data_IF_277321030872
#
_entry.id   IF_277321030872
#
_cell.length_a   1.000
_cell.length_b   1.000
_cell.length_c   1.000
_cell.angle_alpha   90.00
_cell.angle_beta   90.00
_cell.angle_gamma   90.00
#
_symmetry.space_group_name_H-M   'P 1'
#
loop_
_entity.id
_entity.type
_entity.pdbx_description
1 polymer ?
#
# COMPACT_ATOMS: atom_id res chain seq x y z
N UNK A 1 20.66 19.19 19.68
CA UNK A 1 20.30 18.71 18.25
C UNK A 1 19.57 19.81 18.24
N UNK A 2 19.73 21.27 17.71
CA UNK A 2 18.94 22.02 17.42
C UNK A 2 18.46 21.77 15.81
N UNK A 3 18.87 21.06 15.10
CA UNK A 3 18.54 20.74 13.74
C UNK A 3 17.50 19.68 13.95
N UNK A 4 17.20 18.66 14.56
CA UNK A 4 16.10 17.84 14.87
C UNK A 4 14.91 18.85 15.44
N UNK A 5 15.10 19.48 16.09
CA UNK A 5 14.34 20.42 16.71
C UNK A 5 13.30 21.03 15.21
N UNK A 6 14.19 21.73 14.37
CA UNK A 6 13.27 22.38 13.34
C UNK A 6 12.52 21.31 12.69
N UNK A 7 13.44 20.41 12.38
CA UNK A 7 12.85 19.29 11.65
C UNK A 7 11.73 18.70 11.55
N UNK A 8 11.18 18.71 13.63
CA UNK A 8 10.40 18.08 13.77
C UNK A 8 9.15 19.27 13.88
N UNK A 9 9.38 20.40 14.15
CA UNK A 9 8.59 21.55 14.50
C UNK A 9 7.94 21.64 12.56
N UNK A 10 8.84 21.53 11.50
CA UNK A 10 8.68 21.30 10.08
C UNK A 10 7.35 20.56 10.08
N UNK A 11 7.67 19.31 10.32
CA UNK A 11 7.04 18.27 10.33
C UNK A 11 5.41 18.70 10.71
N UNK A 12 5.50 18.65 12.31
CA UNK A 12 4.11 19.64 13.09
C UNK A 12 3.21 20.33 12.14
N UNK A 13 3.95 21.41 11.79
CA UNK A 13 3.25 22.41 10.47
C UNK A 13 2.65 22.17 9.81
N UNK A 14 3.38 20.96 8.90
CA UNK A 14 2.86 20.39 7.58
C UNK A 14 1.65 19.66 7.97
N UNK A 15 1.58 19.04 8.97
CA UNK A 15 0.63 17.97 9.59
C UNK A 15 -1.03 19.14 9.89
N UNK A 16 -0.27 19.56 10.56
CA UNK A 16 -1.24 20.47 11.19
C UNK A 16 -2.13 21.68 10.16
N UNK A 17 -1.48 21.92 9.31
CA UNK A 17 -1.78 22.75 8.20
C UNK A 17 -2.31 21.94 6.74
N UNK A 18 -2.24 20.77 6.81
CA UNK A 18 -2.91 19.96 6.20
C UNK A 18 -4.57 19.83 5.74
N UNK A 19 -4.94 19.99 4.29
CA UNK A 19 -6.59 19.64 4.32
C UNK A 19 -6.70 17.98 4.98
N UNK A 20 -7.87 18.07 6.00
CA UNK A 20 -8.63 17.44 6.44
C UNK A 20 -8.72 16.16 5.76
N UNK A 21 -8.85 14.56 5.70
CA UNK A 21 -9.19 13.59 5.26
C UNK A 21 -9.24 12.91 6.03
N UNK A 22 -9.99 11.92 6.35
CA UNK A 22 -9.92 10.44 6.95
C UNK A 22 -9.87 9.15 6.32
N UNK A 23 -9.56 9.36 4.97
CA UNK A 23 -9.43 8.24 3.97
C UNK A 23 -8.82 7.32 4.82
N UNK A 24 -7.26 7.60 5.36
CA UNK A 24 -6.59 6.45 5.44
C UNK A 24 -7.53 5.80 7.10
N UNK A 25 -7.64 6.76 7.79
CA UNK A 25 -8.51 6.04 9.10
C UNK A 25 -9.12 4.47 8.27
N UNK A 26 -10.36 5.45 7.47
CA UNK A 26 -11.09 4.07 6.43
C UNK A 26 -10.77 3.32 5.99
N UNK A 27 -9.59 3.30 5.55
CA UNK A 27 -8.62 2.02 4.60
C UNK A 27 -8.02 1.31 5.52
N UNK A 28 -7.42 1.71 6.87
CA UNK A 28 -7.24 0.64 7.76
C UNK A 28 -8.17 -0.15 8.59
N UNK A 29 -9.32 0.92 8.72
CA UNK A 29 -10.21 -0.57 9.52
C UNK A 29 -11.08 -1.32 8.70
N UNK A 30 -11.35 -0.73 7.12
CA UNK A 30 -11.90 -1.73 6.37
C UNK A 30 -11.24 -2.59 6.13
N UNK A 31 -10.07 -2.79 6.15
CA UNK A 31 -8.42 -3.67 5.61
C UNK A 31 -8.59 -4.63 6.95
N UNK A 32 -8.45 -4.02 8.01
CA UNK A 32 -8.65 -4.99 9.58
C UNK A 32 -10.01 -5.31 9.90
N UNK A 33 -11.36 -5.22 9.17
CA UNK A 33 -12.39 -5.87 9.04
C UNK A 33 -12.29 -6.79 8.13
N UNK A 34 -11.89 -7.28 7.19
CA UNK A 34 -11.91 -7.99 5.89
C UNK A 34 -11.48 -8.97 6.10
N UNK A 35 -9.81 -8.42 7.29
CA UNK A 35 -9.38 -9.59 7.80
C UNK A 35 -9.98 -10.47 8.47
N UNK A 36 -10.69 -10.12 9.74
CA UNK A 36 -11.75 -10.67 10.61
C UNK A 36 -12.35 -11.33 10.21
N UNK A 37 -13.47 -10.92 8.69
CA UNK A 37 -14.31 -11.41 8.29
C UNK A 37 -14.53 -12.44 7.48
N UNK A 38 -13.13 -12.38 6.47
CA UNK A 38 -12.40 -13.44 5.49
C UNK A 38 -11.90 -14.57 6.28
N UNK A 39 -11.71 -15.90 6.18
CA UNK A 39 -11.04 -16.76 6.71
C UNK A 39 -9.32 -16.48 5.89
N UNK A 40 -8.20 -16.47 7.05
CA UNK A 40 -7.01 -16.48 6.02
C UNK A 40 -6.71 -17.03 4.99
N UNK A 41 -6.64 -16.16 4.00
CA UNK A 41 -6.15 -16.46 2.84
C UNK A 41 -4.48 -16.31 2.56
N UNK A 42 -3.99 -17.17 2.23
CA UNK A 42 -2.50 -16.97 1.62
C UNK A 42 -2.25 -16.27 1.15
N UNK A 43 -1.13 -15.02 1.95
CA UNK A 43 0.09 -14.31 0.92
C UNK A 43 0.13 -14.63 -0.87
N UNK A 44 -0.47 -13.86 -1.65
CA UNK A 44 0.32 -14.51 -3.46
C UNK A 44 1.54 -14.78 -3.41
N UNK A 45 1.61 -16.19 -4.05
CA UNK A 45 2.95 -16.65 -3.86
C UNK A 45 3.77 -15.83 -4.49
N UNK A 46 3.67 -15.15 -5.33
CA UNK A 46 4.85 -13.99 -6.19
C UNK A 46 5.39 -13.04 -5.34
N UNK A 47 4.64 -13.06 -4.23
CA UNK A 47 4.88 -11.79 -3.19
C UNK A 47 5.70 -12.52 -2.01
N UNK A 48 5.87 -13.69 -1.71
CA UNK A 48 6.39 -14.40 -0.68
C UNK A 48 8.07 -14.12 -0.92
N UNK A 49 8.75 -14.28 0.63
CA UNK A 49 9.51 -14.26 -0.03
C UNK A 49 10.48 -15.18 -0.25
N UNK A 50 11.59 -14.67 -1.77
CA UNK A 50 12.41 -15.77 -2.12
C UNK A 50 13.91 -16.34 -1.65
N UNK A 51 14.14 -14.89 -0.17
CA UNK A 51 15.64 -14.77 -0.04
C UNK A 51 16.50 -15.94 0.90
N UNK A 52 15.38 -16.83 0.84
CA UNK A 52 15.44 -17.81 1.81
C UNK A 52 15.47 -19.66 1.01
N UNK A 53 17.07 -19.86 1.99
CA UNK A 53 17.38 -21.27 0.78
C UNK A 53 16.17 -22.46 0.77
N UNK A 54 15.07 -22.59 1.22
CA UNK A 54 14.12 -23.15 1.30
C UNK A 54 13.19 -22.34 0.28
N UNK A 55 13.14 -21.12 -0.53
CA UNK A 55 12.09 -20.82 -1.04
C UNK A 55 11.75 -21.09 -2.43
N UNK A 56 12.64 -21.79 -3.19
CA UNK A 56 12.47 -22.26 -4.45
C UNK A 56 11.65 -23.79 -4.50
N UNK A 57 11.71 -24.48 -3.20
CA UNK A 57 11.07 -25.82 -3.25
C UNK A 57 9.83 -25.51 -2.95
N UNK A 58 9.59 -24.30 -1.85
CA UNK A 58 8.27 -24.19 -1.77
C UNK A 58 7.33 -23.12 -3.03
N UNK A 59 8.02 -22.58 -3.88
CA UNK A 59 7.53 -21.86 -4.54
C UNK A 59 7.40 -20.21 -4.35
N UNK A 60 8.05 -19.67 -3.20
CA UNK A 60 8.10 -18.61 -3.07
C UNK A 60 8.77 -18.09 -3.85
N UNK A 61 8.36 -16.63 -4.29
CA UNK A 61 8.24 -15.44 -5.05
C UNK A 61 8.65 -15.84 -6.33
N UNK A 62 7.95 -16.39 -7.15
CA UNK A 62 7.58 -17.67 -8.46
C UNK A 62 6.56 -16.47 -9.30
N UNK A 63 7.08 -16.09 -10.36
CA UNK A 63 5.99 -14.66 -10.80
C UNK A 63 6.35 -13.34 -10.69
N UNK A 64 7.02 -13.01 -9.77
CA UNK A 64 7.05 -12.16 -9.15
C UNK A 64 7.75 -10.95 -10.04
N UNK A 65 6.98 -9.61 -10.62
CA UNK A 65 7.19 -8.57 -11.07
C UNK A 65 7.82 -7.29 -10.79
N UNK A 66 9.09 -7.04 -10.84
CA UNK A 66 9.78 -6.30 -10.07
C UNK A 66 9.30 -4.84 -10.85
N UNK A 67 9.00 -4.13 -10.54
CA UNK A 67 8.46 -2.74 -11.22
C UNK A 67 9.06 -1.97 -11.62
N UNK A 68 10.00 -2.03 -11.41
CA UNK A 68 11.33 -0.67 -12.31
C UNK A 68 12.04 -1.23 -13.14
N UNK A 69 11.51 -2.72 -13.62
CA UNK A 69 12.34 -3.13 -14.98
C UNK A 69 10.75 -2.75 -15.64
N UNK A 70 9.65 -1.91 -15.58
CA UNK A 70 8.35 -1.91 -16.31
C UNK A 70 8.45 -0.15 -16.61
N UNK A 71 7.75 0.39 -17.42
CA UNK A 71 8.04 1.86 -17.98
C UNK A 71 6.89 2.34 -16.34
N UNK A 72 7.26 3.86 -16.06
CA UNK A 72 6.76 4.10 -14.94
C UNK A 72 7.34 3.76 -13.86
N UNK A 73 8.11 2.65 -13.47
CA UNK A 73 8.33 1.92 -12.33
C UNK A 73 6.88 1.08 -11.83
N UNK A 74 5.94 1.01 -12.76
CA UNK A 74 4.37 0.65 -12.47
C UNK A 74 4.27 -0.56 -13.56
N UNK A 75 4.00 -1.88 -13.16
CA UNK A 75 3.69 -3.04 -13.34
C UNK A 75 1.91 -3.63 -12.62
N UNK A 76 1.01 -4.29 -13.55
CA UNK A 76 0.08 -4.98 -13.36
C UNK A 76 0.28 -6.41 -12.71
N UNK A 77 -0.37 -6.84 -11.68
CA UNK A 77 0.35 -8.03 -10.82
C UNK A 77 -0.89 -8.12 -9.46
N UNK A 78 -1.53 -9.09 -9.10
CA UNK A 78 -2.03 -9.24 -7.90
C UNK A 78 -1.01 -9.33 -6.43
N UNK A 79 -1.86 -8.44 -5.42
CA UNK A 79 -1.69 -8.00 -4.16
C UNK A 79 -1.72 -8.33 -3.34
N UNK A 80 -3.47 -8.73 -3.56
CA UNK A 80 -4.35 -8.97 -2.46
C UNK A 80 -4.53 -10.51 -2.58
N UNK A 81 -4.72 -11.27 -1.15
CA UNK A 81 -4.97 -12.67 -1.33
C UNK A 81 -6.23 -12.82 -2.36
N UNK A 82 -6.49 -14.34 -3.07
CA UNK A 82 -7.45 -14.62 -3.44
C UNK A 82 -8.57 -14.38 -2.99
N UNK A 83 -9.79 -13.92 -3.62
CA UNK A 83 -10.74 -13.37 -2.71
C UNK A 83 -11.09 -12.11 -2.29
N UNK A 84 -9.93 -11.19 -2.73
CA UNK A 84 -10.12 -10.21 -2.06
C UNK A 84 -9.57 -9.46 -3.12
N UNK A 85 -9.07 -10.10 -4.57
CA UNK A 85 -8.41 -9.14 -5.81
C UNK A 85 -9.54 -7.91 -6.35
N UNK A 86 -10.81 -7.89 -6.21
CA UNK A 86 -11.67 -7.24 -6.34
C UNK A 86 -11.93 -6.08 -5.14
N UNK A 87 -11.13 -5.70 -3.96
CA UNK A 87 -11.76 -5.21 -2.88
C UNK A 87 -10.60 -3.80 -3.23
N UNK A 88 -11.11 -3.26 -2.59
CA UNK A 88 -9.96 -1.10 -2.47
C UNK A 88 -10.46 -0.90 -1.18
N UNK A 89 -9.29 -0.62 -0.75
CA UNK A 89 -9.62 -0.26 0.96
C UNK A 89 -9.67 1.27 0.68
N UNK A 90 -9.07 1.80 0.18
CA UNK A 90 -8.31 3.20 0.07
C UNK A 90 -8.96 4.30 -0.86
N UNK A 91 -9.85 4.85 -0.22
CA UNK A 91 -10.44 5.93 -0.79
C UNK A 91 -9.74 7.29 -0.82
N UNK A 92 -9.23 7.62 -1.77
CA UNK A 92 -8.46 9.27 -1.59
C UNK A 92 -9.55 10.06 -1.61
N UNK A 93 -9.70 11.41 -1.16
CA UNK A 93 -10.89 12.22 -1.24
C UNK A 93 -10.92 13.29 -2.33
N UNK A 94 -11.50 14.54 -2.24
CA UNK A 94 -10.66 15.44 -3.05
C UNK A 94 -9.64 16.59 -2.22
N UNK A 95 -9.41 16.12 -0.96
CA UNK A 95 -8.85 17.54 -0.46
C UNK A 95 -7.28 17.20 -0.24
N UNK A 96 -6.77 18.36 -0.63
CA UNK A 96 -5.32 18.77 -0.61
C UNK A 96 -4.60 17.66 -1.84
N UNK A 97 -3.61 16.90 -0.90
CA UNK A 97 -2.32 16.05 -1.95
C UNK A 97 -3.75 14.83 -2.55
N UNK A 98 -4.70 14.36 -1.98
CA UNK A 98 -5.29 13.33 -2.32
C UNK A 98 -5.87 13.49 -3.57
N UNK A 99 -6.33 14.69 -3.92
CA UNK A 99 -6.98 14.98 -5.32
C UNK A 99 -5.66 14.33 -6.52
N UNK A 100 -4.29 14.69 -6.63
CA UNK A 100 -3.95 13.96 -7.40
C UNK A 100 -3.01 12.52 -7.15
N UNK A 101 -3.48 11.78 -6.23
CA UNK A 101 -3.44 10.54 -6.00
C UNK A 101 -4.62 10.07 -6.53
N UNK A 102 -5.92 10.74 -6.62
CA UNK A 102 -7.32 9.99 -7.36
C UNK A 102 -6.84 10.11 -8.48
N UNK A 103 -6.15 11.81 -9.14
CA UNK A 103 -6.09 11.73 -10.46
C UNK A 103 -5.68 10.58 -10.97
N UNK A 104 -4.24 10.21 -10.41
CA UNK A 104 -3.27 9.25 -10.61
C UNK A 104 -3.76 7.88 -10.58
N UNK A 105 -4.79 7.65 -10.06
CA UNK A 105 -5.09 6.05 -10.10
C UNK A 105 -5.87 5.91 -10.88
N UNK A 106 -6.57 7.05 -11.62
CA UNK A 106 -7.77 7.00 -12.92
C UNK A 106 -7.09 7.15 -14.45
N UNK A 107 -6.03 7.25 -14.02
CA UNK A 107 -4.96 6.85 -15.59
C UNK A 107 -5.22 5.25 -15.44
#
# INVERSE_FOLDING_TARGET
MPEAQIILAQAVTYVASAPKSNSAVCAISDAMAAVRDTMTAPIPVHLQDAHYKSSQKLGHGVGYKYAHDYPNHYVKQQYLPDGLTDRTFYHPSENGYEKTIREYFNK
#
